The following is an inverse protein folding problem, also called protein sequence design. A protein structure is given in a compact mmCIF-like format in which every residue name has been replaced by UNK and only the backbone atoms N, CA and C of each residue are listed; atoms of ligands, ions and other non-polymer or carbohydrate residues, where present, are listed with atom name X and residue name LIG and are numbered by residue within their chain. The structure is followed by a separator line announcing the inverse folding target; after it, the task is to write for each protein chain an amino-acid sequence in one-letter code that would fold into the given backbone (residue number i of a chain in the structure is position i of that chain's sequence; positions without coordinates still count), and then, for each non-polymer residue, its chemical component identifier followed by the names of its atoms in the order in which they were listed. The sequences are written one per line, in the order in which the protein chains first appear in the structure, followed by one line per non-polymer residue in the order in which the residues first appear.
data_IF_622245209922
#
_entry.id   IF_622245209922
#
_cell.length_a   1.000
_cell.length_b   1.000
_cell.length_c   1.000
_cell.angle_alpha   90.00
_cell.angle_beta   90.00
_cell.angle_gamma   90.00
#
_symmetry.space_group_name_H-M   'P 1'
#
loop_
_entity.id
_entity.type
_entity.pdbx_description
1 polymer ?
#
# COMPACT_ATOMS: atom_id res chain seq x y z
N UNK A 1 17.32 -15.22 2.68
CA UNK A 1 16.81 -13.78 3.62
C UNK A 1 17.31 -12.45 4.00
N UNK A 2 18.76 -12.69 3.52
CA UNK A 2 19.43 -11.40 3.74
C UNK A 2 18.91 -10.56 2.63
N UNK A 3 19.35 -11.38 1.89
CA UNK A 3 18.99 -10.58 0.19
C UNK A 3 17.82 -10.03 0.11
N UNK A 4 16.57 -10.69 0.47
CA UNK A 4 15.19 -9.93 0.58
C UNK A 4 15.34 -8.70 1.63
N UNK A 5 15.79 -8.93 2.93
CA UNK A 5 16.00 -7.78 3.28
C UNK A 5 17.28 -6.81 3.16
N UNK A 6 17.93 -6.74 2.10
CA UNK A 6 18.57 -5.61 1.74
C UNK A 6 18.17 -4.62 0.78
N UNK A 7 17.24 -5.42 -0.42
CA UNK A 7 16.45 -5.26 -1.01
C UNK A 7 14.94 -4.00 -0.51
N UNK A 8 14.71 -4.22 0.81
CA UNK A 8 13.78 -3.75 1.81
C UNK A 8 14.38 -2.59 2.07
N UNK A 9 15.79 -2.41 2.41
CA UNK A 9 16.13 -1.17 2.61
C UNK A 9 16.85 -0.31 1.94
N UNK A 10 17.23 -0.69 0.35
CA UNK A 10 17.21 0.22 -0.93
C UNK A 10 16.28 1.38 -0.81
N UNK A 11 15.03 0.53 -1.08
CA UNK A 11 14.07 1.47 -1.14
C UNK A 11 13.74 2.26 0.01
N UNK A 12 13.93 3.53 -0.13
CA UNK A 12 13.97 4.16 1.15
C UNK A 12 12.89 5.39 0.66
N UNK A 13 12.90 6.05 0.12
CA UNK A 13 11.86 6.62 -0.69
C UNK A 13 11.20 6.61 -1.86
N UNK A 14 9.82 7.35 -2.21
CA UNK A 14 9.20 6.65 -3.47
C UNK A 14 8.08 7.79 -4.22
N UNK A 15 8.65 8.39 -5.43
CA UNK A 15 7.33 9.02 -5.94
C UNK A 15 7.19 8.46 -7.17
N UNK A 16 5.85 8.65 -7.52
CA UNK A 16 5.44 8.26 -8.71
C UNK A 16 4.22 8.81 -9.16
N UNK A 17 3.78 8.69 -10.14
CA UNK A 17 2.42 9.24 -11.45
C UNK A 17 1.16 8.21 -10.61
N UNK A 18 0.37 8.20 -10.51
CA UNK A 18 -0.47 7.21 -10.13
C UNK A 18 -1.90 7.29 -10.95
N UNK A 19 -2.27 5.58 -11.82
CA UNK A 19 -3.70 5.68 -11.92
C UNK A 19 -4.07 4.34 -11.06
N UNK A 20 -5.20 4.79 -10.61
CA UNK A 20 -6.30 4.08 -9.80
C UNK A 20 -7.48 3.34 -10.72
N UNK A 21 -8.04 1.96 -10.66
CA UNK A 21 -8.90 1.90 -11.33
C UNK A 21 -9.26 0.82 -9.55
N UNK A 22 -10.92 1.03 -9.53
CA UNK A 22 -11.60 0.33 -8.71
C UNK A 22 -12.85 -0.49 -8.85
N UNK A 23 -13.04 -1.39 -8.95
CA UNK A 23 -13.91 -2.47 -9.33
C UNK A 23 -14.68 -2.92 -8.01
N UNK A 24 -16.08 -2.37 -7.71
CA UNK A 24 -17.21 -2.74 -6.51
C UNK A 24 -17.84 -3.80 -7.23
N UNK A 25 -18.46 -4.13 -6.67
CA UNK A 25 -19.33 -5.91 -6.90
C UNK A 25 -19.39 -5.95 -8.28
N UNK A 26 -18.16 -6.01 -9.04
CA UNK A 26 -17.79 -6.37 -10.99
C UNK A 26 -18.27 -4.80 -11.38
N UNK A 27 -18.60 -3.95 -10.72
CA UNK A 27 -19.22 -2.17 -11.37
C UNK A 27 -17.72 -1.64 -11.53
N UNK A 28 -17.60 -1.51 -12.37
CA UNK A 28 -15.84 -0.39 -12.74
C UNK A 28 -16.42 1.12 -12.08
N UNK A 29 -15.24 1.60 -11.31
CA UNK A 29 -15.42 2.84 -11.13
C UNK A 29 -14.78 3.81 -11.72
N UNK A 30 -14.83 4.87 -12.17
CA UNK A 30 -14.33 5.98 -12.42
C UNK A 30 -12.63 5.90 -12.08
N UNK A 31 -11.97 5.98 -13.23
CA UNK A 31 -10.59 5.99 -13.08
C UNK A 31 -9.73 7.34 -12.57
N UNK A 32 -9.33 7.18 -11.74
CA UNK A 32 -8.20 8.10 -10.51
C UNK A 32 -7.33 8.28 -11.01
N UNK A 33 -6.64 9.34 -11.33
CA UNK A 33 -4.95 9.62 -11.35
C UNK A 33 -4.90 10.41 -10.83
N UNK A 34 -3.47 10.53 -10.35
CA UNK A 34 -2.42 11.43 -9.24
C UNK A 34 -1.35 10.70 -9.06
N UNK A 35 -0.72 11.05 -7.50
CA UNK A 35 0.38 11.18 -7.75
C UNK A 35 0.36 10.52 -6.10
N UNK A 36 1.76 9.62 -6.07
CA UNK A 36 2.11 8.73 -4.49
C UNK A 36 3.52 9.29 -4.41
N UNK A 37 3.51 10.15 -2.89
CA UNK A 37 4.42 10.10 -2.23
C UNK A 37 4.71 9.39 -0.91
N UNK A 38 5.88 8.61 -0.97
CA UNK A 38 6.24 7.77 0.17
C UNK A 38 7.61 8.04 0.74
N UNK A 39 8.18 7.99 2.15
CA UNK A 39 9.22 7.64 2.41
C UNK A 39 8.78 7.51 4.23
N UNK A 40 10.53 6.13 4.51
CA UNK A 40 10.60 5.64 5.14
C UNK A 40 11.05 6.77 6.17
N UNK A 41 10.75 6.21 7.87
CA UNK A 41 11.18 6.97 8.89
C UNK A 41 11.75 6.01 9.63
N UNK A 42 12.64 6.45 10.81
CA UNK A 42 12.83 6.26 12.39
C UNK A 42 11.51 5.53 12.97
N UNK A 43 10.44 6.28 13.10
CA UNK A 43 9.42 6.29 13.35
C UNK A 43 7.93 5.28 12.83
N UNK A 44 8.42 5.07 11.71
CA UNK A 44 7.53 4.42 10.71
C UNK A 44 7.66 4.95 9.11
N UNK A 45 6.09 5.43 8.68
CA UNK A 45 6.12 5.94 7.22
C UNK A 45 5.58 7.31 6.92
N UNK A 46 6.03 7.80 6.50
CA UNK A 46 5.33 9.17 5.88
C UNK A 46 4.27 9.08 4.42
N UNK A 47 3.66 9.23 3.64
CA UNK A 47 3.04 8.50 2.55
C UNK A 47 2.02 9.85 2.31
N UNK A 48 1.70 10.73 1.19
CA UNK A 48 0.96 11.48 0.18
C UNK A 48 0.23 10.74 -0.89
N UNK A 49 -1.01 10.65 -0.73
CA UNK A 49 -1.76 10.30 -1.79
C UNK A 49 -2.57 10.99 -2.40
N UNK A 50 -2.53 11.71 -3.88
CA UNK A 50 -3.48 13.14 -3.84
C UNK A 50 -4.47 11.91 -5.42
N UNK A 51 -5.21 12.38 -5.77
CA UNK A 51 -6.24 12.09 -6.49
C UNK A 51 -6.85 12.89 -7.10
N UNK A 52 -7.08 13.04 -8.26
CA UNK A 52 -7.68 13.55 -9.78
C UNK A 52 -8.66 12.80 -10.32
N UNK A 53 -9.62 13.48 -10.60
CA UNK A 53 -11.17 13.02 -11.79
C UNK A 53 -10.27 13.14 -12.58
N UNK A 54 -11.76 13.12 -13.81
CA UNK A 54 -11.30 13.20 -15.15
C UNK A 54 -11.22 14.58 -15.55
N UNK A 55 -11.34 15.58 -15.26
CA UNK A 55 -10.68 17.21 -15.29
C UNK A 55 -9.85 17.64 -14.74
N UNK A 56 -8.72 16.56 -13.83
CA UNK A 56 -8.07 17.41 -13.34
C UNK A 56 -8.41 18.24 -11.68
N UNK A 57 -9.33 17.89 -11.38
CA UNK A 57 -9.98 18.36 -9.73
C UNK A 57 -9.48 17.23 -9.22
N UNK A 58 -9.01 17.51 -8.35
CA UNK A 58 -8.99 17.08 -7.00
C UNK A 58 -9.80 16.12 -6.19
N UNK A 59 -9.97 15.27 -6.10
CA UNK A 59 -11.03 14.60 -5.26
C UNK A 59 -10.84 13.86 -4.48
N UNK A 60 -9.58 13.42 -3.76
CA UNK A 60 -8.81 13.65 -2.60
C UNK A 60 -7.65 13.71 -2.34
N UNK A 61 -7.16 13.92 -1.25
CA UNK A 61 -5.91 14.13 -0.46
C UNK A 61 -5.59 13.38 0.42
N UNK A 62 -4.87 12.27 0.44
CA UNK A 62 -4.83 11.07 1.72
C UNK A 62 -2.77 11.35 2.39
N UNK A 63 -2.61 11.57 3.43
CA UNK A 63 -1.96 12.13 3.94
C UNK A 63 -1.62 11.03 5.63
N UNK A 64 -0.51 10.20 5.71
CA UNK A 64 0.04 9.48 6.66
C UNK A 64 1.06 10.59 7.23
N UNK A 65 1.20 11.41 8.68
CA UNK A 65 1.89 11.98 8.88
C UNK A 65 1.80 12.27 10.45
N UNK A 66 2.79 12.92 11.02
CA UNK A 66 2.51 12.73 12.55
C UNK A 66 1.82 12.34 13.42
N UNK A 67 2.09 10.92 13.11
CA UNK A 67 0.80 9.68 13.94
C UNK A 67 -0.19 9.83 13.83
N UNK A 68 -0.94 10.55 12.56
CA UNK A 68 -2.22 10.74 12.17
C UNK A 68 -2.08 10.33 10.47
N UNK A 69 -3.20 9.44 10.09
CA UNK A 69 -3.60 9.61 8.95
C UNK A 69 -4.81 10.86 8.71
N UNK A 70 -4.84 11.89 7.77
CA UNK A 70 -5.72 12.58 7.43
C UNK A 70 -5.93 12.61 5.84
N UNK A 71 -7.44 12.40 5.62
CA UNK A 71 -8.30 12.34 4.07
C UNK A 71 -8.86 13.87 3.94
N UNK A 72 -8.37 14.34 2.93
CA UNK A 72 -9.12 15.67 2.44
C UNK A 72 -9.98 15.39 1.59
N UNK A 73 -11.70 15.82 1.79
CA UNK A 73 -12.21 15.29 0.84
C UNK A 73 -12.82 16.99 0.39
N UNK A 74 -12.30 17.79 -1.09
CA UNK A 74 -12.70 18.63 -1.43
C UNK A 74 -14.19 18.72 -1.49
N UNK A 75 -14.84 17.73 -2.11
CA UNK A 75 -16.46 18.11 -2.25
C UNK A 75 -17.23 18.41 -0.85
N UNK A 76 -16.55 17.64 -0.13
CA UNK A 76 -17.04 18.00 1.47
C UNK A 76 -17.22 18.92 2.59
N UNK A 77 -15.54 19.85 1.81
CA UNK A 77 -14.77 21.15 2.40
C UNK A 77 -14.30 20.62 3.86
N UNK A 78 -14.01 19.58 3.67
CA UNK A 78 -13.68 19.04 5.29
C UNK A 78 -12.42 17.98 5.28
N UNK A 79 -11.42 17.85 6.56
CA UNK A 79 -10.35 16.78 6.87
C UNK A 79 -11.35 16.02 7.79
N UNK A 80 -10.97 14.77 6.99
CA UNK A 80 -11.35 13.61 7.91
C UNK A 80 -9.83 13.18 8.76
N UNK A 81 -9.81 12.64 10.19
CA UNK A 81 -8.71 12.37 10.45
C UNK A 81 -8.74 11.28 11.67
N UNK A 82 -7.90 10.54 11.49
CA UNK A 82 -7.67 9.25 12.96
C UNK A 82 -5.90 9.59 13.82
N UNK A 83 -5.55 9.08 14.98
CA UNK A 83 -4.41 9.08 15.22
C UNK A 83 -4.15 6.76 14.73
N UNK A 84 -2.88 7.50 14.44
CA UNK A 84 -2.45 5.48 14.24
C UNK A 84 -2.58 4.62 14.99
N UNK A 85 -2.95 4.84 16.72
CA UNK A 85 -2.99 4.23 17.69
C UNK A 85 -4.77 3.83 17.59
N UNK A 86 -5.53 4.25 16.91
CA UNK A 86 -6.78 4.29 17.54
C UNK A 86 -7.59 3.24 16.69
N UNK A 87 -8.48 2.18 17.01
CA UNK A 87 -8.46 1.34 16.82
C UNK A 87 -10.03 1.21 15.52
N UNK A 88 -10.02 0.45 14.14
CA UNK A 88 -11.44 0.04 13.97
C UNK A 88 -12.69 -0.79 14.61
N UNK A 89 -13.41 -0.71 14.24
CA UNK A 89 -14.41 -1.64 14.59
C UNK A 89 -14.46 -2.70 15.11
N UNK A 90 -13.37 -3.44 14.04
CA UNK A 90 -13.24 -4.65 14.45
C UNK A 90 -11.73 -4.87 15.72
N UNK A 91 -11.47 -3.90 15.97
CA UNK A 91 -10.01 -3.80 17.13
C UNK A 91 -8.62 -3.29 16.03
N UNK A 92 -8.47 -3.89 15.21
CA UNK A 92 -7.50 -3.57 14.34
C UNK A 92 -7.17 -1.74 14.40
N UNK A 93 -5.59 -1.45 14.76
CA UNK A 93 -5.08 -0.46 14.55
C UNK A 93 -5.12 0.65 13.56
N UNK A 94 -5.02 1.12 13.28
CA UNK A 94 -5.49 2.05 12.00
C UNK A 94 -3.58 1.86 11.35
N UNK A 95 -2.73 2.02 11.95
CA UNK A 95 -1.03 1.56 12.06
C UNK A 95 -0.73 0.45 11.58
N UNK A 96 -1.70 -0.70 11.90
CA UNK A 96 -1.41 -1.51 11.43
C UNK A 96 -1.98 -1.78 10.06
N UNK A 97 -3.62 -1.15 9.39
CA UNK A 97 -3.56 -0.91 8.13
C UNK A 97 -2.51 -0.25 7.53
N UNK A 98 -1.44 0.93 8.13
CA UNK A 98 -0.76 1.61 7.10
C UNK A 98 0.47 0.75 7.01
N UNK A 99 0.71 -0.03 7.48
CA UNK A 99 1.73 -1.20 7.89
C UNK A 99 1.59 -2.59 6.50
N UNK A 100 0.65 -2.93 6.14
CA UNK A 100 0.06 -3.42 5.40
C UNK A 100 -0.50 -2.86 3.97
N UNK A 101 -0.57 -1.52 3.59
CA UNK A 101 -0.53 -0.99 3.19
C UNK A 101 1.49 -0.47 2.35
N UNK A 102 1.90 -0.17 3.15
CA UNK A 102 3.12 -0.20 3.27
C UNK A 102 3.65 -1.46 1.82
N UNK A 103 3.79 -2.56 2.26
CA UNK A 103 3.45 -3.95 1.41
C UNK A 103 3.60 -3.60 0.16
N UNK A 104 2.47 -2.82 -0.05
CA UNK A 104 2.08 -2.55 -1.47
C UNK A 104 3.04 -1.18 -2.37
N UNK A 105 3.93 -0.62 -1.51
CA UNK A 105 5.19 0.17 -1.98
C UNK A 105 6.38 -0.14 -1.96
N UNK A 106 6.50 -1.11 -0.98
CA UNK A 106 7.83 -2.27 -0.67
C UNK A 106 7.56 -3.32 -0.34
N UNK A 107 7.37 -4.38 -1.44
CA UNK A 107 6.78 -5.69 -1.21
C UNK A 107 7.93 -6.28 -0.33
N UNK A 108 9.63 -6.29 -0.34
CA UNK A 108 10.02 -6.43 0.43
C UNK A 108 10.34 -6.91 1.63
N UNK A 109 9.46 -5.21 2.55
CA UNK A 109 9.21 -5.12 3.77
C UNK A 109 8.52 -6.18 4.64
N UNK A 110 8.08 -6.64 4.03
CA UNK A 110 6.98 -8.38 4.46
C UNK A 110 7.86 -9.09 5.50
N UNK A 111 9.83 -9.31 5.19
CA UNK A 111 10.63 -9.85 6.24
C UNK A 111 10.42 -9.14 7.45
N UNK A 112 10.03 -7.90 7.38
CA UNK A 112 10.63 -7.44 8.77
C UNK A 112 9.36 -7.49 9.63
N UNK A 113 7.84 -8.45 9.33
CA UNK A 113 7.34 -9.01 10.41
C UNK A 113 7.85 -9.99 11.25
N UNK A 114 6.58 -10.23 11.46
CA UNK A 114 6.91 -11.45 13.06
C UNK A 114 6.98 -13.20 12.45
N UNK A 115 7.62 -13.76 12.74
CA UNK A 115 7.42 -15.06 12.25
C UNK A 115 8.11 -15.01 10.89
N UNK A 116 8.79 -14.69 10.78
CA UNK A 116 9.31 -14.57 9.02
C UNK A 116 9.75 -15.74 8.77
N UNK A 117 9.65 -16.81 7.64
CA UNK A 117 10.69 -17.97 7.66
C UNK A 117 9.95 -18.25 5.67
N UNK A 118 11.26 -19.13 4.96
CA UNK A 118 11.07 -19.51 4.12
C UNK A 118 9.98 -20.61 3.90
N UNK A 119 9.34 -20.62 3.32
CA UNK A 119 8.13 -21.72 3.03
C UNK A 119 8.40 -22.88 1.55
N UNK A 120 7.70 -23.52 1.76
CA UNK A 120 7.48 -24.16 0.10
C UNK A 120 6.46 -23.81 -0.41
N UNK A 121 6.22 -23.67 -1.63
CA UNK A 121 5.44 -23.08 -2.37
C UNK A 121 4.20 -23.61 -3.00
N UNK A 122 3.28 -23.19 -1.99
CA UNK A 122 1.77 -24.63 -2.66
C UNK A 122 2.03 -24.52 -4.10
N UNK A 123 1.61 -26.02 -4.64
CA UNK A 123 0.99 -25.41 -6.27
C UNK A 123 1.91 -26.02 -7.26
N UNK A 124 3.09 -25.80 -6.64
CA UNK A 124 4.64 -25.49 -7.89
C UNK A 124 5.43 -27.04 -7.49
N UNK A 125 4.82 -27.87 -7.66
CA UNK A 125 5.57 -29.39 -7.77
C UNK A 125 6.03 -30.02 -8.80
N UNK A 126 5.54 -29.73 -9.86
CA UNK A 126 5.78 -29.58 -11.76
C UNK A 126 7.25 -28.46 -11.88
N UNK A 127 7.69 -27.33 -11.17
CA UNK A 127 8.53 -26.55 -11.99
C UNK A 127 10.19 -27.21 -10.92
N UNK A 128 11.16 -26.80 -11.96
CA UNK A 128 12.42 -27.40 -11.77
C UNK A 128 12.72 -26.22 -10.63
N UNK A 129 13.88 -26.52 -9.85
CA UNK A 129 14.12 -25.93 -8.90
C UNK A 129 14.89 -24.59 -8.43
N UNK A 130 15.19 -24.31 -9.84
CA UNK A 130 15.96 -23.27 -10.42
C UNK A 130 14.98 -22.32 -10.55
N UNK A 131 13.63 -22.60 -11.06
CA UNK A 131 12.40 -22.04 -11.85
C UNK A 131 11.46 -21.68 -10.49
N UNK A 132 11.77 -22.45 -9.62
CA UNK A 132 10.68 -22.54 -8.43
C UNK A 132 10.62 -20.81 -7.46
N UNK A 133 10.07 -20.45 -7.32
CA UNK A 133 9.88 -18.72 -6.93
C UNK A 133 10.04 -19.22 -5.34
N UNK A 134 10.62 -18.15 -4.66
CA UNK A 134 11.09 -18.25 -3.01
C UNK A 134 9.63 -17.54 -2.61
N UNK A 135 9.24 -18.36 -1.26
CA UNK A 135 7.91 -18.54 -1.11
C UNK A 135 8.48 -18.00 0.65
N UNK A 136 7.86 -16.88 1.11
CA UNK A 136 8.06 -16.49 2.31
C UNK A 136 6.74 -16.84 2.89
N UNK A 137 6.71 -17.31 4.12
CA UNK A 137 5.65 -17.50 5.70
C UNK A 137 5.71 -16.11 6.21
N UNK A 138 4.48 -15.79 6.68
CA UNK A 138 5.04 -14.28 7.74
C UNK A 138 3.63 -14.40 9.00
N UNK A 139 3.39 -13.71 10.10
CA UNK A 139 2.78 -13.42 10.89
C UNK A 139 2.42 -11.92 11.01
N UNK A 140 1.28 -11.52 10.95
CA UNK A 140 0.98 -10.49 11.40
C UNK A 140 -0.62 -9.97 12.47
N UNK A 141 -0.56 -8.73 12.78
CA UNK A 141 -1.93 -9.10 13.53
C UNK A 141 -3.68 -9.24 12.58
N UNK A 142 -3.40 -9.26 11.24
CA UNK A 142 -4.43 -10.19 10.75
C UNK A 142 -4.61 -11.23 10.21
N UNK A 143 -3.31 -12.17 10.79
CA UNK A 143 -3.16 -13.39 10.77
C UNK A 143 -1.89 -13.40 9.81
N UNK A 144 -1.98 -14.91 9.59
CA UNK A 144 -0.69 -15.66 8.84
C UNK A 144 -0.82 -15.41 7.05
N UNK A 145 0.49 -14.59 6.69
CA UNK A 145 0.59 -14.31 5.50
C UNK A 145 1.60 -14.75 4.25
N UNK A 146 1.28 -15.02 3.07
CA UNK A 146 2.89 -15.64 2.10
C UNK A 146 2.90 -14.41 1.62
N UNK A 147 4.30 -14.62 1.36
CA UNK A 147 4.88 -13.78 -0.30
C UNK A 147 5.50 -14.34 -1.10
N UNK A 148 5.26 -14.32 -2.35
CA UNK A 148 6.36 -15.15 -3.60
C UNK A 148 7.36 -14.03 -4.00
N UNK A 149 8.46 -14.54 -4.29
CA UNK A 149 9.09 -13.50 -5.04
C UNK A 149 10.04 -14.43 -6.13
N UNK A 150 10.47 -13.82 -7.42
CA UNK A 150 10.84 -14.20 -8.55
C UNK A 150 12.75 -14.85 -7.97
N UNK A 151 12.89 -16.37 -7.72
CA UNK A 151 14.12 -16.28 -7.45
C UNK A 151 15.12 -15.98 -8.04
N UNK A 152 15.61 -15.20 -8.85
CA UNK A 152 16.78 -14.94 -9.88
C UNK A 152 16.82 -13.40 -9.55
N UNK A 153 15.45 -12.76 -9.53
CA UNK A 153 15.61 -11.26 -9.41
C UNK A 153 15.03 -11.03 -8.46
N UNK A 154 14.55 -11.73 -7.62
CA UNK A 154 14.15 -11.41 -6.20
C UNK A 154 12.76 -10.09 -6.81
N UNK A 155 12.20 -10.11 -8.04
CA UNK A 155 11.19 -8.87 -8.19
C UNK A 155 9.85 -9.97 -7.26
N UNK A 156 8.88 -9.08 -6.73
CA UNK A 156 8.05 -9.67 -6.38
C UNK A 156 6.64 -10.01 -6.98
N UNK A 157 6.06 -10.94 -6.62
CA UNK A 157 5.33 -11.61 -7.37
C UNK A 157 3.95 -11.21 -7.57
N UNK A 158 3.62 -11.93 -5.72
CA UNK A 158 2.25 -11.32 -4.80
C UNK A 158 2.65 -11.86 -3.45
N UNK A 159 1.67 -11.11 -2.64
CA UNK A 159 1.52 -11.08 -1.22
C UNK A 159 0.14 -11.58 -0.57
N UNK A 160 -0.15 -12.52 0.30
CA UNK A 160 -1.84 -12.72 0.23
C UNK A 160 -1.78 -13.02 1.76
N UNK A 161 -2.65 -12.91 2.31
CA UNK A 161 -2.95 -12.87 3.36
C UNK A 161 -4.89 -13.42 3.78
N UNK A 162 -5.12 -13.57 4.93
CA UNK A 162 -6.65 -13.81 5.38
C UNK A 162 -7.54 -12.53 4.84
N UNK A 163 -7.09 -11.16 4.65
CA UNK A 163 -8.14 -10.14 4.22
C UNK A 163 -7.42 -9.96 2.92
N UNK A 164 -6.40 -9.55 2.44
CA UNK A 164 -6.16 -9.24 0.72
C UNK A 164 -5.36 -9.76 0.20
N UNK A 165 -5.31 -9.77 -1.14
CA UNK A 165 -4.34 -10.79 -1.92
C UNK A 165 -4.10 -9.39 -3.04
N UNK A 166 -2.66 -9.42 -3.21
CA UNK A 166 -1.71 -8.49 -4.02
C UNK A 166 -1.43 -9.62 -5.60
N UNK A 167 -1.12 -9.12 -6.19
CA UNK A 167 -0.31 -9.34 -7.59
C UNK A 167 0.29 -8.32 -7.90
N UNK A 168 1.86 -8.12 -8.22
CA UNK A 168 2.70 -7.52 -8.18
C UNK A 168 2.92 -7.94 -10.14
N UNK A 169 2.86 -6.97 -11.16
CA UNK A 169 3.11 -7.03 -12.30
C UNK A 169 4.17 -5.58 -12.67
N UNK A 170 4.61 -6.24 -14.29
CA UNK A 170 4.76 -5.37 -14.81
C UNK A 170 6.29 -4.62 -14.68
N UNK A 171 7.10 -5.58 -14.15
CA UNK A 171 8.75 -5.09 -13.23
C UNK A 171 9.49 -4.36 -14.30
N UNK A 172 9.95 -2.87 -13.36
CA UNK A 172 10.45 -1.99 -14.10
C UNK A 172 11.88 -1.68 -13.39
N UNK A 173 13.07 -1.76 -14.00
CA UNK A 173 14.53 -1.84 -13.10
C UNK A 173 14.81 0.03 -12.99
N UNK A 174 14.84 -0.15 -11.72
CA UNK A 174 15.15 1.73 -10.88
C UNK A 174 16.76 1.20 -10.45
N UNK A 175 17.42 1.66 -11.24
CA UNK A 175 18.79 1.65 -10.86
C UNK A 175 19.28 0.13 -11.08
N UNK A 176 20.18 -0.09 -9.84
CA UNK A 176 20.80 -1.23 -9.28
C UNK A 176 20.21 -2.17 -8.43
N UNK A 177 18.82 -1.82 -8.50
CA UNK A 177 18.01 -2.36 -7.55
C UNK A 177 17.34 -3.51 -8.18
N UNK A 178 16.61 -4.35 -7.17
CA UNK A 178 15.67 -5.36 -8.17
C UNK A 178 14.70 -4.93 -8.58
N UNK A 179 13.89 -5.19 -9.77
CA UNK A 179 12.81 -5.04 -10.56
C UNK A 179 11.34 -4.82 -9.74
N UNK A 180 11.09 -3.20 -9.87
CA UNK A 180 10.38 -2.85 -9.24
C UNK A 180 8.77 -3.08 -9.74
N UNK A 181 8.08 -3.43 -9.30
CA UNK A 181 5.99 -3.48 -9.58
C UNK A 181 5.68 -2.37 -9.97
N UNK A 182 5.71 -2.15 -11.47
CA UNK A 182 4.64 -0.84 -11.82
C UNK A 182 3.22 -0.62 -12.52
N UNK A 183 2.60 -2.51 -11.90
CA UNK A 183 1.24 -2.44 -11.58
C UNK A 183 1.10 -3.44 -10.01
N UNK A 184 0.48 -2.98 -9.42
CA UNK A 184 0.02 -3.65 -8.23
C UNK A 184 -2.03 -4.38 -8.51
N UNK A 185 -2.29 -4.99 -8.25
CA UNK A 185 -3.26 -5.68 -8.20
C UNK A 185 -3.72 -6.00 -6.74
N UNK A 186 -4.86 -5.53 -6.15
CA UNK A 186 -5.35 -5.68 -4.51
C UNK A 186 -6.57 -6.49 -4.72
N UNK A 187 -6.63 -7.27 -4.24
CA UNK A 187 -8.47 -8.10 -4.15
C UNK A 187 -8.28 -7.87 -2.56
N UNK A 188 -9.06 -7.05 -2.09
CA UNK A 188 -10.09 -7.07 -0.73
C UNK A 188 -11.11 -8.35 -0.55
N UNK A 189 -11.32 -9.45 -0.13
CA UNK A 189 -11.98 -10.65 0.22
C UNK A 189 -12.83 -10.38 0.78
N UNK A 190 -12.78 -9.58 1.62
CA UNK A 190 -14.35 -9.38 2.08
C UNK A 190 -15.45 -8.57 1.67
N UNK A 191 -14.84 -7.48 0.71
CA UNK A 191 -15.45 -6.29 0.21
C UNK A 191 -15.60 -6.33 -0.87
N UNK A 192 -15.53 -7.73 -1.56
CA UNK A 192 -15.96 -7.58 -2.99
C UNK A 192 -15.55 -6.96 -3.95
N UNK A 193 -14.56 -6.25 -3.67
CA UNK A 193 -13.41 -5.11 -4.26
C UNK A 193 -11.94 -5.11 -4.91
N UNK A 194 -11.46 -4.68 -6.10
CA UNK A 194 -10.74 -5.06 -6.65
C UNK A 194 -9.83 -3.12 -6.74
N UNK A 195 -8.52 -3.26 -6.51
CA UNK A 195 -8.06 -2.49 -6.84
C UNK A 195 -6.67 -2.17 -8.02
N UNK A 196 -6.51 -1.86 -8.82
CA UNK A 196 -5.90 -1.86 -9.77
C UNK A 196 -4.67 -0.51 -9.80
N UNK A 197 -3.76 -0.59 -9.44
CA UNK A 197 -2.96 0.55 -9.27
C UNK A 197 -1.66 0.53 -10.47
N UNK A 198 -1.51 1.39 -11.25
CA UNK A 198 -0.54 1.70 -12.75
C UNK A 198 0.46 2.87 -11.97
N UNK A 199 2.02 2.81 -11.35
CA UNK A 199 2.69 3.73 -11.40
C UNK A 199 3.82 4.00 -12.43
N UNK A 200 3.37 5.58 -12.22
CA UNK A 200 4.18 5.95 -13.60
C UNK A 200 5.46 7.29 -13.03
N UNK A 201 6.68 7.23 -14.14
CA UNK A 201 7.39 8.68 -13.77
C UNK A 201 8.46 8.15 -12.03
N UNK A 202 8.45 6.98 -12.17
CA UNK A 202 9.21 6.32 -10.59
C UNK A 202 10.00 6.75 -10.66
N UNK A 203 10.26 7.67 -9.42
CA UNK A 203 11.65 8.24 -9.00
C UNK A 203 11.96 7.50 -7.60
N UNK A 204 13.21 7.03 -7.40
CA UNK A 204 13.31 6.09 -5.97
C UNK A 204 14.43 7.40 -5.68
N UNK A 205 14.51 7.51 -3.69
CA UNK A 205 15.24 8.27 -3.23
C UNK A 205 15.27 9.64 -3.88
N UNK A 206 13.94 10.21 -4.20
CA UNK A 206 13.48 11.60 -4.36
C UNK A 206 12.68 12.61 -3.33
N UNK A 207 12.71 11.66 -2.30
CA UNK A 207 12.06 12.50 -1.56
C UNK A 207 12.72 12.07 -0.08
N UNK A 208 13.06 13.04 1.05
CA UNK A 208 13.25 13.18 2.37
C UNK A 208 11.63 13.70 3.39
N UNK A 209 12.25 12.88 4.62
CA UNK A 209 10.88 12.93 5.47
C UNK A 209 10.38 14.48 6.24
N UNK A 210 11.23 15.62 5.89
CA UNK A 210 11.34 17.00 5.92
C UNK A 210 10.99 17.67 5.04
N UNK A 211 10.53 17.15 3.74
CA UNK A 211 9.89 17.37 2.76
C UNK A 211 8.45 18.05 3.08
N UNK A 212 8.15 19.28 2.15
CA UNK A 212 6.81 19.95 2.92
C UNK A 212 5.75 19.01 2.52
N UNK A 213 5.76 18.22 1.17
CA UNK A 213 4.69 17.61 1.08
C UNK A 213 3.85 16.34 2.00
N UNK A 214 4.97 16.84 3.33
CA UNK A 214 4.48 15.53 4.48
C UNK A 214 3.83 16.65 5.66
N UNK A 215 3.70 17.72 5.67
CA UNK A 215 3.54 18.54 6.06
C UNK A 215 2.23 18.92 6.53
N UNK A 216 1.11 18.79 7.39
CA UNK A 216 -0.28 18.63 7.52
C UNK A 216 -0.61 19.34 7.97
N UNK A 217 -0.19 20.66 8.11
CA UNK A 217 -0.68 22.22 9.12
C UNK A 217 -1.88 22.77 7.71
N UNK A 218 -1.33 22.39 6.14
CA UNK A 218 -2.43 22.93 5.67
C UNK A 218 -4.40 22.85 6.13
N UNK A 219 -3.93 21.35 6.17
CA UNK A 219 -5.34 20.69 6.85
C UNK A 219 -5.90 21.02 7.76
N UNK A 220 -5.28 21.96 8.97
CA UNK A 220 -5.98 22.54 10.03
C UNK A 220 -6.25 24.02 10.04
N UNK A 221 -6.71 24.62 8.44
CA UNK A 221 -7.02 25.51 8.05
C UNK A 221 -8.85 25.61 7.46
N UNK A 222 -9.02 23.81 7.51
CA UNK A 222 -10.09 22.81 7.10
C UNK A 222 -10.82 22.43 8.52
N UNK A 223 -12.34 22.46 8.45
CA UNK A 223 -13.06 21.32 9.01
C UNK A 223 -13.00 20.26 9.34
N UNK A 224 -12.49 19.77 10.69
CA UNK A 224 -11.72 18.17 10.93
C UNK A 224 -12.80 17.77 11.82
N UNK A 225 -12.88 16.45 10.77
CA UNK A 225 -14.14 15.67 11.45
C UNK A 225 -13.20 13.92 11.77
N UNK A 226 -14.15 13.17 12.85
CA UNK A 226 -13.51 11.70 12.74
C UNK A 226 -13.24 10.69 11.91
N UNK A 227 -12.27 10.33 11.23
CA UNK A 227 -12.38 9.39 9.46
C UNK A 227 -13.50 8.05 10.13
N UNK A 228 -13.97 8.13 11.21
CA UNK A 228 -14.79 7.34 11.67
C UNK A 228 -16.66 7.23 10.79
N UNK A 229 -16.35 8.57 10.77
CA UNK A 229 -17.89 8.53 10.18
C UNK A 229 -17.84 8.52 8.52
N UNK A 230 -16.65 8.36 8.11
CA UNK A 230 -17.09 7.74 6.43
C UNK A 230 -16.68 6.11 6.56
N UNK A 231 -15.80 5.33 7.40
CA UNK A 231 -16.10 4.49 7.30
C UNK A 231 -17.00 3.25 7.99
N UNK A 232 -17.98 4.00 8.66
CA UNK A 232 -18.61 3.07 9.58
C UNK A 232 -20.71 3.34 8.32
N UNK A 233 -20.47 3.71 7.49
CA UNK A 233 -21.71 3.41 6.59
C UNK A 233 -21.40 2.30 5.44
N UNK A 234 -20.16 1.78 5.31
CA UNK A 234 -19.41 0.51 4.43
C UNK A 234 -19.89 -0.94 4.74
N UNK A 235 -20.24 -0.80 5.85
CA UNK A 235 -20.94 -2.29 6.55
C UNK A 235 -22.22 -2.31 6.35
N UNK A 236 -23.07 -1.63 6.26
CA UNK A 236 -24.63 -1.52 6.45
C UNK A 236 -25.08 -1.53 4.58
N UNK A 237 -24.29 -1.80 3.62
CA UNK A 237 -24.94 -2.09 2.15
C UNK A 237 -24.92 -3.57 2.03
N UNK A 238 -24.59 -4.66 2.99
CA UNK A 238 -24.79 -6.01 2.78
C UNK A 238 -26.57 -6.06 2.90
N UNK A 239 -27.62 -6.02 2.55
CA UNK A 239 -28.72 -6.65 2.55
C UNK A 239 -28.90 -7.17 1.14
#
# INVERSE_FOLDING_TARGET
MDAISLQANQLSSLKAGIKLKLTIHDQAQPEIKGRLMWTRTHEGELARVTGHGPFGITVFDCLVAKKAFYLFIPSHNAVYVTGINDKLRNGKEISTLINEASWLLNPWSVVETQNVGVASCKKEKDFKDYEKPVCISFSHQGGPGWAKFDRQTLSPISLENPELKVLYDDPVLLGDCAPYPSKIRIKLKELDMEIKITLKDIQPGSLTPEDPVFNPTPYFSQPLHPLMLLLDPLRYQTY
#
